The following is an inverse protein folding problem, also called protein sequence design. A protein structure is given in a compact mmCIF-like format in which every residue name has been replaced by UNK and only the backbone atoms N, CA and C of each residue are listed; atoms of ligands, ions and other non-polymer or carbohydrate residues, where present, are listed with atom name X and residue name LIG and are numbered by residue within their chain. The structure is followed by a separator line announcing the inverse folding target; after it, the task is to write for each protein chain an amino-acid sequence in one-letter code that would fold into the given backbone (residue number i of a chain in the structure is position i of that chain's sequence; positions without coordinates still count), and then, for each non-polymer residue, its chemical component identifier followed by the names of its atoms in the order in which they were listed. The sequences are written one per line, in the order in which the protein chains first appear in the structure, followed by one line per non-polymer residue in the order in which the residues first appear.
data_IF_236278775180
#
_entry.id   IF_236278775180
#
_cell.length_a   1.000
_cell.length_b   1.000
_cell.length_c   1.000
_cell.angle_alpha   90.00
_cell.angle_beta   90.00
_cell.angle_gamma   90.00
#
_symmetry.space_group_name_H-M   'P 1'
#
loop_
_entity.id
_entity.type
_entity.pdbx_description
1 polymer ?
#
# COMPACT_ATOMS: atom_id res chain seq x y z
N UNK A 1 -14.32 -2.51 4.98
CA UNK A 1 -13.03 -1.95 4.61
C UNK A 1 -11.43 -2.67 5.59
N UNK A 2 -10.41 -2.72 5.52
CA UNK A 2 -9.09 -3.50 6.40
C UNK A 2 -8.62 -2.46 6.25
N UNK A 3 -8.27 -2.34 8.01
CA UNK A 3 -6.92 -1.34 8.30
C UNK A 3 -5.52 -2.22 8.09
N UNK A 4 -4.45 -1.31 6.83
CA UNK A 4 -3.60 -1.97 6.84
C UNK A 4 -1.94 -1.50 7.17
N UNK A 5 -1.09 -2.16 7.72
CA UNK A 5 0.03 -1.44 8.14
C UNK A 5 0.59 -1.27 7.32
N UNK A 6 1.84 -0.78 6.57
CA UNK A 6 2.58 -1.03 5.49
C UNK A 6 3.82 -1.42 5.89
N UNK A 7 4.14 -2.52 5.83
CA UNK A 7 5.67 -3.26 6.23
C UNK A 7 6.86 -2.90 5.65
N UNK A 8 6.38 -3.26 4.05
CA UNK A 8 7.69 -2.77 2.81
C UNK A 8 7.22 -1.85 1.82
N UNK A 9 8.31 -1.35 1.37
CA UNK A 9 7.77 -1.79 -0.50
C UNK A 9 9.12 -1.39 -1.41
N UNK A 10 8.78 -2.32 -1.98
CA UNK A 10 9.89 -2.71 -3.19
C UNK A 10 10.15 -1.88 -4.73
N UNK A 11 10.84 -1.63 -4.28
CA UNK A 11 10.70 -1.07 -6.79
C UNK A 11 11.39 -1.73 -7.44
N UNK A 12 10.79 -2.27 -8.14
CA UNK A 12 10.60 -3.75 -9.18
C UNK A 12 12.24 -3.06 -10.01
N UNK A 13 12.33 -1.64 -10.48
CA UNK A 13 13.39 -1.20 -11.53
C UNK A 13 14.64 -1.70 -11.31
N UNK A 14 14.79 -1.14 -10.25
CA UNK A 14 16.42 -0.77 -9.79
C UNK A 14 17.92 0.09 -10.43
N UNK A 15 16.90 0.68 -11.05
CA UNK A 15 17.49 2.10 -11.96
C UNK A 15 16.68 3.57 -11.45
N UNK A 16 17.11 3.98 -10.55
CA UNK A 16 16.59 4.81 -10.20
C UNK A 16 17.25 6.63 -10.83
N UNK A 17 16.50 6.94 -11.69
CA UNK A 17 16.71 8.68 -11.93
C UNK A 17 16.02 9.20 -10.64
N UNK A 18 17.18 9.62 -9.80
CA UNK A 18 17.02 10.51 -8.59
C UNK A 18 15.78 11.78 -9.04
N UNK A 19 14.37 11.30 -9.52
CA UNK A 19 13.58 12.56 -9.82
C UNK A 19 13.10 13.35 -8.44
N UNK A 20 13.71 13.50 -7.65
CA UNK A 20 13.01 14.67 -6.38
C UNK A 20 12.67 15.71 -7.04
N UNK A 21 11.39 15.84 -7.97
CA UNK A 21 10.48 16.75 -8.04
C UNK A 21 9.09 16.43 -8.02
N UNK A 22 8.59 16.31 -6.91
CA UNK A 22 6.87 16.11 -6.37
C UNK A 22 6.34 14.69 -6.10
N UNK A 23 7.38 14.05 -6.06
CA UNK A 23 6.86 12.18 -5.73
C UNK A 23 7.22 12.20 -4.04
N UNK A 24 5.94 11.68 -3.68
CA UNK A 24 5.03 10.83 -2.20
C UNK A 24 6.77 10.23 -1.98
N UNK A 25 7.14 10.25 -0.95
CA UNK A 25 8.30 10.09 -0.24
C UNK A 25 7.96 8.37 0.24
N UNK A 26 7.95 7.55 -0.02
CA UNK A 26 7.91 6.10 0.02
C UNK A 26 8.21 5.50 1.28
N UNK A 27 9.52 6.42 1.91
CA UNK A 27 10.39 5.99 2.95
C UNK A 27 9.19 6.38 4.27
N UNK A 28 8.79 8.29 3.85
CA UNK A 28 8.08 8.36 5.08
C UNK A 28 6.35 7.44 5.20
N UNK A 29 6.37 6.66 4.40
CA UNK A 29 4.68 5.46 4.47
C UNK A 29 4.94 4.39 4.95
N UNK A 30 6.61 3.91 5.48
CA UNK A 30 6.93 2.73 5.72
C UNK A 30 5.99 2.44 7.37
N UNK A 31 5.58 1.43 7.87
CA UNK A 31 5.14 1.24 8.68
C UNK A 31 3.92 1.99 9.42
N UNK A 32 3.13 3.20 8.71
CA UNK A 32 2.43 3.69 8.86
C UNK A 32 1.08 2.86 8.41
N UNK A 33 -0.34 3.46 9.19
CA UNK A 33 -1.43 2.70 8.95
C UNK A 33 -2.54 2.92 8.04
N UNK A 34 -3.14 2.10 7.17
CA UNK A 34 -3.41 2.87 6.27
C UNK A 34 -5.13 1.98 6.23
N UNK A 35 -6.28 2.79 5.97
CA UNK A 35 -7.45 1.94 5.77
C UNK A 35 -8.02 2.12 3.95
N UNK A 36 -8.05 0.83 3.73
CA UNK A 36 -8.66 0.34 2.63
C UNK A 36 -9.54 0.83 2.39
N UNK A 37 -9.83 2.13 1.31
CA UNK A 37 -11.06 2.84 0.56
C UNK A 37 -12.07 2.09 -0.06
N UNK A 38 -11.49 0.76 -0.85
CA UNK A 38 -12.50 0.05 -1.22
C UNK A 38 -11.17 -1.42 -1.93
N UNK A 39 -12.25 -2.46 -1.69
CA UNK A 39 -11.24 -3.87 -1.80
C UNK A 39 -10.42 -3.74 -3.25
N UNK A 40 -8.64 -4.22 -2.70
CA UNK A 40 -7.97 -4.28 -3.88
C UNK A 40 -8.13 -5.82 -4.68
N UNK A 41 -8.45 -4.96 -6.05
CA UNK A 41 -8.43 -5.70 -7.18
C UNK A 41 -7.40 -5.70 -8.26
N UNK A 42 -7.01 -7.15 -8.55
CA UNK A 42 -6.21 -7.41 -9.91
C UNK A 42 -6.90 -6.16 -11.03
N UNK A 43 -6.18 -5.29 -11.77
CA UNK A 43 -6.37 -4.31 -12.91
C UNK A 43 -7.15 -3.38 -12.67
N UNK A 44 -7.50 -3.04 -11.31
CA UNK A 44 -7.87 -1.70 -10.57
C UNK A 44 -6.84 -1.32 -10.03
N UNK A 45 -6.68 0.41 -9.53
CA UNK A 45 -6.23 0.85 -8.43
C UNK A 45 -6.21 0.33 -7.47
N UNK A 46 -5.17 0.33 -6.56
CA UNK A 46 -5.58 0.29 -5.38
C UNK A 46 -5.53 1.66 -4.55
N UNK A 47 -6.48 1.98 -3.78
CA UNK A 47 -6.41 3.65 -3.07
C UNK A 47 -6.86 3.19 -1.38
N UNK A 48 -5.76 3.73 -0.90
CA UNK A 48 -5.52 4.30 0.52
C UNK A 48 -5.77 5.46 0.87
N UNK A 49 -6.26 5.30 2.09
CA UNK A 49 -5.89 6.69 3.31
C UNK A 49 -5.37 6.33 4.26
N UNK A 50 -4.34 7.20 4.54
CA UNK A 50 -4.05 7.92 6.31
C UNK A 50 -5.44 7.49 6.98
N UNK A 51 -4.40 6.52 8.27
CA UNK A 51 -5.77 6.20 9.30
C UNK A 51 -6.05 7.61 10.18
N UNK A 52 -4.73 8.48 9.95
CA UNK A 52 -4.83 9.56 10.74
C UNK A 52 -5.50 10.70 9.99
N UNK A 53 -4.85 10.69 8.95
CA UNK A 53 -5.31 12.11 7.92
C UNK A 53 -6.20 11.23 6.37
N UNK A 54 -7.06 12.26 5.98
CA UNK A 54 -8.43 11.87 5.45
C UNK A 54 -7.60 12.17 3.40
N UNK A 55 -6.61 12.66 3.49
CA UNK A 55 -5.86 11.80 2.37
C UNK A 55 -5.60 11.09 1.35
N UNK A 56 -6.28 10.72 0.14
CA UNK A 56 -6.15 9.22 -0.48
C UNK A 56 -4.67 9.34 -1.14
N UNK A 57 -4.40 8.23 -0.82
CA UNK A 57 -2.86 7.72 -1.88
C UNK A 57 -3.59 6.63 -2.40
N UNK A 58 -3.83 6.78 -4.06
CA UNK A 58 -3.96 5.76 -5.02
C UNK A 58 -2.74 5.40 -5.52
N UNK A 59 -2.84 3.91 -5.76
CA UNK A 59 -1.38 3.42 -6.77
C UNK A 59 -1.82 3.12 -8.47
N UNK A 60 -0.62 2.58 -9.18
CA UNK A 60 -1.34 2.41 -10.48
C UNK A 60 -1.99 1.28 -10.17
N UNK A 61 -2.60 0.43 -11.74
CA UNK A 61 -3.19 -0.70 -11.54
C UNK A 61 -2.43 -1.86 -11.00
N UNK A 62 -2.91 -2.17 -10.24
CA UNK A 62 -2.83 -3.66 -9.53
C UNK A 62 -2.22 -5.02 -10.66
N UNK A 63 -1.42 -5.16 -10.95
CA UNK A 63 -0.82 -6.33 -11.27
C UNK A 63 -0.85 -7.90 -10.63
N UNK A 64 -0.37 -7.94 -9.52
CA UNK A 64 -0.82 -9.13 -8.91
C UNK A 64 -0.88 -9.08 -7.26
N UNK A 65 -1.77 -9.93 -6.56
CA UNK A 65 -2.07 -9.97 -5.34
C UNK A 65 -1.70 -11.30 -4.98
N UNK A 66 -0.47 -11.27 -3.86
CA UNK A 66 -0.28 -12.36 -2.91
C UNK A 66 -1.25 -12.08 -1.21
N UNK A 67 -1.71 -13.25 -0.67
CA UNK A 67 -2.19 -13.38 0.68
C UNK A 67 -2.01 -14.66 1.41
N UNK A 68 -0.94 -14.26 2.13
CA UNK A 68 -0.38 -15.47 2.70
C UNK A 68 -0.70 -15.02 4.68
N UNK A 69 -2.16 -15.41 5.00
CA UNK A 69 -3.00 -15.76 6.44
C UNK A 69 -3.29 -13.97 6.47
N UNK A 70 -2.56 -13.12 7.42
CA UNK A 70 -2.65 -11.97 8.11
C UNK A 70 -1.63 -10.68 6.70
N UNK A 71 -0.91 -11.04 6.26
CA UNK A 71 0.04 -10.03 5.05
C UNK A 71 -0.22 -10.86 3.91
N UNK A 72 -0.35 -9.52 2.80
CA UNK A 72 -0.23 -9.41 1.38
C UNK A 72 0.40 -8.77 0.96
N UNK A 73 0.95 -8.87 -0.26
CA UNK A 73 1.94 -8.42 -1.39
C UNK A 73 0.85 -8.13 -2.47
N UNK A 74 1.15 -6.39 -2.85
CA UNK A 74 0.32 -5.94 -3.76
C UNK A 74 1.43 -5.55 -5.17
N UNK A 75 1.83 -6.02 -6.04
CA UNK A 75 2.44 -5.96 -7.01
C UNK A 75 1.87 -4.75 -8.02
N UNK A 76 2.35 -3.89 -8.57
CA UNK A 76 2.02 -2.61 -9.19
C UNK A 76 3.16 -2.57 -10.34
N UNK A 77 2.74 -1.68 -11.69
CA UNK A 77 3.84 -1.92 -12.66
C UNK A 77 5.01 -1.42 -12.49
N UNK A 78 5.42 -1.01 -11.05
CA UNK A 78 6.55 -0.64 -10.61
C UNK A 78 7.42 -0.58 -9.30
N UNK A 79 6.25 -1.15 -8.42
CA UNK A 79 6.27 -2.02 -7.27
C UNK A 79 5.97 -2.45 -6.37
N UNK A 80 6.15 -3.13 -5.10
CA UNK A 80 5.45 -3.75 -4.28
C UNK A 80 5.50 -3.45 -3.30
N UNK A 81 4.31 -3.24 -3.39
CA UNK A 81 3.69 -2.74 -1.77
C UNK A 81 3.78 -4.31 -0.45
N UNK A 82 3.87 -4.23 0.37
CA UNK A 82 4.21 -5.56 1.59
C UNK A 82 3.69 -4.83 2.87
N UNK A 83 2.08 -5.56 3.07
CA UNK A 83 1.02 -4.78 4.18
C UNK A 83 1.30 -6.46 5.28
N UNK A 84 0.78 -6.03 6.46
CA UNK A 84 -0.06 -6.76 7.71
C UNK A 84 -1.56 -6.21 7.93
N UNK A 85 -2.55 -6.93 7.76
CA UNK A 85 -4.10 -7.00 7.38
C UNK A 85 -3.77 -6.39 9.78
N UNK A 86 -4.31 -5.16 9.70
CA UNK A 86 -4.63 -4.97 11.32
C UNK A 86 -6.28 -5.28 11.56
N UNK A 87 -6.72 -6.08 11.84
CA UNK A 87 -8.27 -6.08 12.51
C UNK A 87 -7.85 -5.19 13.38
N UNK A 88 -9.69 -4.70 13.19
CA UNK A 88 -9.59 -3.49 14.51
C UNK A 88 -10.45 -4.74 15.61
N UNK A 89 -9.62 -4.85 16.63
CA UNK A 89 -10.22 -5.60 18.00
C UNK A 89 -10.99 -4.62 17.82
N UNK A 90 -12.64 -4.81 17.95
CA UNK A 90 -13.57 -4.50 18.71
C UNK A 90 -13.60 -4.94 20.25
N UNK A 91 -12.74 -4.44 21.12
CA UNK A 91 -12.85 -4.70 22.46
C UNK A 91 -14.04 -4.53 22.88
N UNK A 92 -14.69 -5.65 22.89
CA UNK A 92 -16.14 -6.07 23.09
C UNK A 92 -15.54 -6.25 24.80
#
# INVERSE_FOLDING_TARGET
MRLLKLLQIYEVDGITPKHRSDRFDFDEIQGQTFREMNPTEVGCPMTLSHFQEHTPFKTTRVQAIDLDGLDFRVLTRNTIYHFEVHTERHVQ
#
